data_IF_689394455064
#
_entry.id   IF_689394455064
#
_cell.length_a   1.000
_cell.length_b   1.000
_cell.length_c   1.000
_cell.angle_alpha   90.00
_cell.angle_beta   90.00
_cell.angle_gamma   90.00
#
_symmetry.space_group_name_H-M   'P 1'
#
loop_
_entity.id
_entity.type
_entity.pdbx_description
1 polymer ?
#
# COMPACT_ATOMS: atom_id res chain seq x y z
N UNK A 1 80.70 -12.99 14.50
CA UNK A 1 79.53 -12.29 13.30
C UNK A 1 78.65 -13.11 12.51
N UNK A 2 77.56 -13.43 12.73
CA UNK A 2 76.31 -12.40 12.03
C UNK A 2 75.62 -13.13 13.10
N UNK A 3 74.59 -11.76 13.04
CA UNK A 3 73.20 -11.99 14.15
C UNK A 3 72.36 -12.45 13.07
N UNK A 4 71.04 -13.57 13.69
CA UNK A 4 69.92 -13.73 12.87
C UNK A 4 69.00 -12.95 13.45
N UNK A 5 68.23 -12.37 13.16
CA UNK A 5 67.05 -11.26 13.39
C UNK A 5 66.07 -11.66 12.85
N UNK A 6 64.98 -12.72 14.33
CA UNK A 6 63.45 -12.81 13.63
C UNK A 6 63.21 -11.16 13.25
N UNK A 7 62.42 -11.40 11.84
CA UNK A 7 61.55 -10.18 11.76
C UNK A 7 60.08 -10.79 11.93
N UNK A 8 59.37 -10.52 12.89
CA UNK A 8 57.76 -10.90 13.02
C UNK A 8 57.43 -9.78 11.93
N UNK A 9 56.37 -10.42 11.15
CA UNK A 9 55.20 -9.93 10.11
C UNK A 9 54.04 -9.67 10.70
N UNK A 10 54.04 -8.58 11.25
CA UNK A 10 52.63 -8.47 11.86
C UNK A 10 51.85 -7.59 10.53
N UNK A 11 50.95 -8.67 10.54
CA UNK A 11 49.33 -8.42 9.72
C UNK A 11 48.44 -7.61 10.48
N UNK A 12 48.52 -6.30 9.85
CA UNK A 12 47.77 -5.51 10.78
C UNK A 12 46.29 -5.80 9.76
N UNK A 13 45.20 -6.43 9.92
CA UNK A 13 43.57 -6.52 9.11
C UNK A 13 42.58 -5.26 9.90
N UNK A 14 43.03 -4.03 8.91
CA UNK A 14 42.01 -3.62 9.33
C UNK A 14 40.69 -3.72 8.74
N UNK A 15 40.00 -4.26 9.51
CA UNK A 15 38.42 -4.69 9.78
C UNK A 15 37.95 -3.34 9.16
N UNK A 16 37.57 -3.10 7.74
CA UNK A 16 35.99 -1.70 7.67
C UNK A 16 35.52 -2.47 7.72
N UNK A 17 34.81 -2.37 8.69
CA UNK A 17 33.28 -3.03 8.62
C UNK A 17 32.64 -1.61 7.86
N UNK A 18 32.68 -1.90 7.18
CA UNK A 18 31.39 -1.26 6.11
C UNK A 18 30.46 -2.00 6.34
N UNK A 19 29.07 -0.85 7.09
CA UNK A 19 27.91 -1.64 7.19
C UNK A 19 27.36 -0.97 5.41
N UNK A 20 27.48 -2.70 4.94
CA UNK A 20 26.52 -2.11 3.63
C UNK A 20 25.53 -1.64 3.61
N UNK A 21 24.47 -0.54 3.53
CA UNK A 21 23.10 -0.22 3.30
C UNK A 21 23.03 -1.05 2.03
N UNK A 22 22.27 -2.45 2.23
CA UNK A 22 21.49 -2.88 1.79
C UNK A 22 20.64 -2.19 0.02
N UNK A 23 22.01 -1.80 -0.99
CA UNK A 23 21.00 -0.69 -2.09
C UNK A 23 20.71 -2.02 -2.70
N UNK A 24 19.13 -1.93 -2.70
CA UNK A 24 18.66 -2.94 -4.48
C UNK A 24 19.90 -3.53 -5.15
N UNK A 25 20.23 -5.04 -5.21
CA UNK A 25 20.79 -5.48 -6.19
C UNK A 25 20.85 -4.90 -8.02
N UNK A 26 21.10 -4.02 -8.55
CA UNK A 26 20.48 -3.33 -9.83
C UNK A 26 20.17 -4.53 -10.61
N UNK A 27 20.99 -5.62 -10.82
CA UNK A 27 20.85 -7.05 -11.42
C UNK A 27 19.55 -7.60 -11.53
N UNK A 28 18.86 -7.27 -10.32
CA UNK A 28 18.11 -7.66 -10.54
C UNK A 28 16.08 -7.37 -10.86
N UNK A 29 16.45 -6.06 -11.62
CA UNK A 29 15.53 -4.95 -11.85
C UNK A 29 16.15 -4.91 -13.14
N UNK A 30 15.34 -4.69 -14.24
CA UNK A 30 15.51 -4.50 -15.44
C UNK A 30 14.50 -3.53 -15.99
N UNK A 31 15.01 -2.61 -16.87
CA UNK A 31 14.10 -1.13 -17.35
C UNK A 31 12.64 -1.20 -17.99
N UNK A 32 12.04 -0.23 -17.03
CA UNK A 32 10.24 -0.29 -17.71
C UNK A 32 10.46 0.12 -19.37
N UNK A 33 9.74 -1.04 -20.02
CA UNK A 33 10.00 -0.91 -21.41
C UNK A 33 7.95 0.03 -21.47
N UNK A 34 7.71 1.09 -21.62
CA UNK A 34 6.44 1.33 -21.47
C UNK A 34 5.81 2.08 -22.94
N UNK A 35 4.84 1.46 -22.99
CA UNK A 35 4.25 1.25 -24.78
C UNK A 35 4.06 3.19 -24.90
N UNK A 36 4.08 3.55 -25.83
CA UNK A 36 3.68 4.59 -26.95
C UNK A 36 2.17 4.95 -27.10
N UNK A 37 1.44 4.44 -27.16
CA UNK A 37 -0.28 3.99 -27.23
C UNK A 37 -0.50 5.38 -26.91
N UNK A 38 -1.62 6.47 -28.13
CA UNK A 38 -2.26 7.32 -27.28
C UNK A 38 -3.21 6.85 -26.79
N UNK A 39 -4.06 7.70 -25.85
CA UNK A 39 -5.66 7.21 -25.29
C UNK A 39 -6.37 6.91 -26.56
N UNK A 40 -7.26 5.94 -26.15
CA UNK A 40 -8.05 5.63 -27.93
C UNK A 40 -9.55 6.16 -27.83
N UNK A 41 -9.34 7.00 -26.56
CA UNK A 41 -10.88 8.07 -26.64
C UNK A 41 -10.22 9.49 -25.13
N UNK A 42 -11.32 10.12 -25.33
CA UNK A 42 -11.13 11.37 -24.24
C UNK A 42 -11.41 10.71 -22.74
N UNK A 43 -10.53 11.01 -22.25
CA UNK A 43 -10.39 10.45 -20.97
C UNK A 43 -11.99 10.55 -20.15
N UNK A 44 -12.34 9.57 -19.41
CA UNK A 44 -13.56 9.20 -18.15
C UNK A 44 -12.65 10.62 -17.11
N UNK A 45 -13.88 10.83 -16.60
CA UNK A 45 -13.58 11.83 -15.56
C UNK A 45 -13.26 11.45 -14.36
N UNK A 46 -12.02 11.80 -13.95
CA UNK A 46 -11.10 11.66 -13.19
C UNK A 46 -10.42 10.65 -13.16
N UNK A 47 -10.24 10.58 -14.58
CA UNK A 47 -9.12 9.02 -15.07
C UNK A 47 -7.49 9.66 -15.88
N UNK A 48 -6.82 8.95 -15.60
CA UNK A 48 -5.54 8.84 -16.31
C UNK A 48 -4.73 8.23 -17.69
N UNK A 49 -4.42 8.34 -18.36
CA UNK A 49 -3.84 7.32 -19.48
C UNK A 49 -3.21 6.81 -19.11
N UNK A 50 -2.66 5.42 -18.83
CA UNK A 50 -1.44 4.35 -18.44
C UNK A 50 -1.39 3.83 -19.70
N UNK A 51 -0.40 4.23 -20.62
CA UNK A 51 -0.16 3.56 -21.95
C UNK A 51 0.51 1.94 -22.07
N UNK A 52 0.23 1.22 -20.59
CA UNK A 52 1.14 -0.11 -19.86
C UNK A 52 2.40 -0.56 -20.90
N UNK A 53 2.43 -1.36 -20.66
CA UNK A 53 3.80 -2.03 -21.30
C UNK A 53 4.84 -3.03 -19.74
N UNK A 54 5.98 -3.40 -20.02
CA UNK A 54 6.60 -4.44 -19.50
C UNK A 54 7.31 -3.85 -18.23
N UNK A 55 7.58 -4.11 -17.18
CA UNK A 55 8.29 -3.77 -16.02
C UNK A 55 8.61 -4.72 -15.25
N UNK A 56 9.97 -4.65 -14.14
CA UNK A 56 9.67 -5.95 -13.21
C UNK A 56 9.04 -5.03 -11.90
N UNK A 57 7.82 -6.14 -11.26
CA UNK A 57 7.29 -6.11 -10.27
C UNK A 57 8.14 -6.85 -9.29
N UNK A 58 7.35 -6.39 -8.40
CA UNK A 58 7.89 -6.82 -7.02
C UNK A 58 9.04 -6.40 -6.21
N UNK A 59 9.86 -7.11 -5.08
CA UNK A 59 11.00 -6.27 -4.35
C UNK A 59 11.97 -7.64 -4.60
N UNK A 60 13.06 -6.85 -4.41
CA UNK A 60 14.83 -7.56 -4.22
C UNK A 60 14.97 -8.53 -3.42
N UNK A 61 14.73 -7.85 -2.08
CA UNK A 61 14.43 -7.48 -0.64
C UNK A 61 13.60 -8.02 -0.30
N UNK A 62 12.99 -9.49 0.37
CA UNK A 62 12.19 -9.74 1.20
C UNK A 62 12.88 -10.12 2.64
N UNK A 63 12.42 -9.61 3.93
CA UNK A 63 12.98 -9.49 5.21
C UNK A 63 12.78 -8.08 5.80
N UNK A 64 12.82 -8.47 7.59
CA UNK A 64 12.42 -7.56 8.28
C UNK A 64 12.57 -6.32 8.12
N UNK A 65 11.31 -6.09 8.07
CA UNK A 65 11.09 -4.58 7.44
C UNK A 65 11.60 -3.01 8.20
N UNK A 66 12.26 -1.54 7.24
CA UNK A 66 12.42 -0.63 7.72
C UNK A 66 11.96 -0.05 8.71
N UNK A 67 12.45 1.10 9.88
CA UNK A 67 11.43 1.56 11.12
C UNK A 67 10.49 2.45 9.98
N UNK A 68 10.81 2.63 8.53
CA UNK A 68 10.01 2.67 7.82
C UNK A 68 8.52 2.19 7.17
N UNK A 69 8.40 0.97 6.94
CA UNK A 69 8.22 -0.05 6.31
C UNK A 69 8.55 -1.72 7.32
N UNK A 70 7.84 -1.86 8.46
CA UNK A 70 8.47 -2.96 9.12
C UNK A 70 8.30 -4.06 8.79
N UNK A 71 7.25 -4.43 7.40
CA UNK A 71 6.49 -5.12 6.94
C UNK A 71 6.98 -5.30 5.07
N UNK A 72 8.31 -5.39 4.95
CA UNK A 72 8.61 -5.84 3.43
C UNK A 72 8.17 -7.60 3.71
N UNK A 73 7.12 -7.55 3.42
CA UNK A 73 6.42 -8.75 3.51
C UNK A 73 7.63 -9.90 2.36
N UNK A 74 7.86 -11.06 2.58
CA UNK A 74 8.34 -12.01 1.90
C UNK A 74 7.52 -12.22 0.36
N UNK A 75 6.19 -11.94 0.53
CA UNK A 75 5.63 -12.05 -0.48
C UNK A 75 5.53 -11.14 -1.34
N UNK A 76 6.79 -10.04 -1.95
CA UNK A 76 6.61 -9.44 -2.40
C UNK A 76 7.64 -9.79 -3.41
N UNK A 77 8.23 -11.01 -2.93
CA UNK A 77 9.25 -11.39 -4.15
C UNK A 77 8.82 -12.36 -4.55
N UNK A 78 9.43 -13.37 -5.98
CA UNK A 78 10.90 -12.66 -6.08
C UNK A 78 10.30 -11.61 -7.37
N UNK A 79 11.16 -10.52 -7.47
CA UNK A 79 11.11 -9.50 -8.74
C UNK A 79 10.97 -10.68 -9.96
N UNK A 80 9.87 -10.04 -10.70
CA UNK A 80 9.64 -11.10 -11.97
C UNK A 80 8.74 -9.86 -12.84
N UNK A 81 9.47 -10.40 -14.36
CA UNK A 81 8.48 -9.57 -15.74
C UNK A 81 7.29 -9.40 -15.33
N UNK A 82 6.44 -8.21 -15.41
CA UNK A 82 5.20 -8.59 -15.60
C UNK A 82 4.46 -7.43 -16.62
N UNK A 83 3.92 -7.45 -17.88
CA UNK A 83 3.38 -6.84 -18.81
C UNK A 83 2.00 -6.63 -18.48
N UNK A 84 1.36 -5.53 -18.61
CA UNK A 84 0.07 -4.87 -18.32
C UNK A 84 -0.60 -4.37 -19.50
N UNK A 85 -1.45 -4.58 -19.95
CA UNK A 85 -2.20 -3.34 -21.52
C UNK A 85 -2.31 -2.16 -20.71
N UNK A 86 -3.09 -1.52 -21.92
CA UNK A 86 -2.91 0.14 -21.85
C UNK A 86 -4.68 0.15 -20.81
N UNK A 87 -4.55 1.03 -19.98
CA UNK A 87 -5.84 1.21 -19.22
C UNK A 87 -5.85 2.52 -18.85
N UNK A 88 -7.03 2.73 -18.15
CA UNK A 88 -7.92 3.87 -17.55
C UNK A 88 -7.72 3.88 -16.27
N UNK A 89 -6.66 5.16 -15.35
CA UNK A 89 -6.53 4.46 -13.87
C UNK A 89 -6.98 5.57 -13.28
N UNK A 90 -8.17 5.88 -12.17
CA UNK A 90 -8.47 7.08 -11.14
C UNK A 90 -6.65 7.90 -10.79
N UNK A 91 -7.11 9.08 -11.42
CA UNK A 91 -6.18 9.76 -10.86
C UNK A 91 -6.01 9.88 -9.18
N UNK A 92 -7.08 9.66 -7.76
CA UNK A 92 -7.05 9.27 -6.39
C UNK A 92 -8.13 8.16 -6.32
N UNK A 93 -7.63 8.22 -4.92
CA UNK A 93 -8.78 7.25 -4.55
C UNK A 93 -10.29 8.01 -4.48
N UNK A 94 -11.13 6.61 -4.56
CA UNK A 94 -12.58 7.37 -4.43
C UNK A 94 -12.90 8.19 -3.55
N UNK A 95 -13.31 9.30 -3.27
CA UNK A 95 -13.67 10.06 -2.08
C UNK A 95 -15.39 9.78 -1.87
N UNK A 96 -14.92 10.38 -0.43
CA UNK A 96 -16.65 10.43 -0.06
C UNK A 96 -17.72 10.64 -0.45
N UNK A 97 -17.48 12.16 -1.13
CA UNK A 97 -18.41 12.66 -2.21
C UNK A 97 -18.85 11.92 -3.08
N UNK A 98 -17.53 11.46 -3.95
CA UNK A 98 -18.14 10.12 -4.96
C UNK A 98 -18.61 8.96 -4.53
N UNK A 99 -18.38 8.50 -3.14
CA UNK A 99 -19.17 6.95 -2.82
C UNK A 99 -20.22 7.58 -2.60
N UNK A 100 -20.79 8.85 -1.89
CA UNK A 100 -21.89 9.28 -1.73
C UNK A 100 -22.93 9.10 -2.50
N UNK A 101 -22.41 9.61 -3.76
CA UNK A 101 -23.10 9.62 -4.99
C UNK A 101 -23.79 8.15 -5.59
N UNK A 102 -22.33 6.86 -5.36
CA UNK A 102 -22.91 5.87 -5.30
C UNK A 102 -24.39 5.64 -4.53
N UNK A 103 -24.13 5.77 -3.18
CA UNK A 103 -25.04 5.01 -2.10
C UNK A 103 -26.37 5.58 -2.29
N UNK A 104 -26.36 6.90 -2.12
CA UNK A 104 -27.77 7.48 -2.80
C UNK A 104 -28.30 7.30 -4.14
N UNK A 105 -27.47 6.68 -5.14
CA UNK A 105 -28.22 6.24 -6.26
C UNK A 105 -29.03 4.30 -5.68
N UNK A 106 -28.38 4.00 -5.27
CA UNK A 106 -28.44 2.31 -4.79
C UNK A 106 -29.10 1.68 -3.99
N UNK A 107 -28.97 2.81 -2.83
CA UNK A 107 -29.76 2.06 -1.42
C UNK A 107 -28.56 1.42 -1.32
N UNK A 108 -27.27 1.57 -1.64
CA UNK A 108 -26.21 0.51 -1.04
C UNK A 108 -25.58 0.65 0.39
N UNK A 109 -26.03 -0.35 1.28
CA UNK A 109 -25.09 -1.01 2.58
C UNK A 109 -23.99 -1.78 2.46
N UNK A 110 -22.89 -1.07 3.33
CA UNK A 110 -21.35 -1.57 2.96
C UNK A 110 -21.66 -3.01 3.99
N UNK A 111 -20.14 -3.40 3.79
CA UNK A 111 -20.04 -4.47 5.04
C UNK A 111 -20.28 -4.12 6.11
N UNK A 112 -19.53 -3.03 6.87
CA UNK A 112 -19.52 -2.18 8.18
C UNK A 112 -20.90 -1.72 8.47
N UNK A 113 -21.75 -1.93 7.41
CA UNK A 113 -23.11 -1.28 8.24
C UNK A 113 -24.16 -2.66 8.13
N UNK A 114 -23.80 -3.77 7.61
CA UNK A 114 -24.33 -4.85 8.15
C UNK A 114 -24.21 -5.54 9.51
N UNK A 115 -24.53 -6.29 9.67
CA UNK A 115 -24.79 -7.57 11.30
C UNK A 115 -23.93 -8.63 10.76
N UNK A 116 -22.92 -9.03 11.42
CA UNK A 116 -22.39 -10.18 11.05
C UNK A 116 -23.36 -11.64 11.39
N UNK A 117 -23.51 -12.74 10.69
CA UNK A 117 -24.30 -13.63 11.47
C UNK A 117 -23.11 -14.68 12.44
N UNK A 118 -23.61 -15.63 12.96
CA UNK A 118 -23.08 -16.47 13.06
C UNK A 118 -22.50 -17.27 12.48
N UNK A 119 -23.15 -17.70 11.20
CA UNK A 119 -22.96 -18.64 10.37
C UNK A 119 -21.42 -17.82 9.57
N UNK A 120 -21.54 -16.31 9.75
CA UNK A 120 -20.00 -15.59 9.04
C UNK A 120 -18.64 -15.85 9.86
N UNK A 121 -19.31 -16.24 11.37
CA UNK A 121 -18.11 -15.75 12.73
C UNK A 121 -18.48 -17.01 13.35
N UNK A 122 -18.25 -18.13 13.60
CA UNK A 122 -19.00 -18.87 14.27
C UNK A 122 -18.35 -18.79 15.40
N UNK A 123 -16.76 -18.69 15.66
CA UNK A 123 -16.06 -18.69 17.06
C UNK A 123 -16.77 -16.87 17.84
N UNK A 124 -17.25 -16.36 17.11
CA UNK A 124 -17.48 -14.50 17.63
C UNK A 124 -18.29 -15.04 18.71
N UNK A 125 -18.18 -14.19 19.98
CA UNK A 125 -19.25 -14.11 20.83
C UNK A 125 -20.41 -13.13 20.42
N UNK A 126 -21.76 -13.65 20.49
CA UNK A 126 -22.70 -12.54 20.45
C UNK A 126 -22.73 -11.15 20.39
N UNK A 127 -22.59 -10.78 21.74
CA UNK A 127 -22.01 -9.50 21.96
C UNK A 127 -21.41 -8.35 20.81
N UNK A 128 -20.19 -9.72 20.01
CA UNK A 128 -19.77 -8.64 19.56
C UNK A 128 -19.84 -9.15 17.63
N UNK A 129 -20.79 -9.45 17.77
CA UNK A 129 -21.82 -9.89 16.01
C UNK A 129 -23.06 -8.47 15.79
N UNK A 130 -21.88 -7.45 15.74
CA UNK A 130 -22.82 -5.60 15.72
C UNK A 130 -22.40 -5.23 14.65
N UNK A 131 -22.70 -4.46 13.65
CA UNK A 131 -22.14 -3.52 12.64
C UNK A 131 -21.56 -2.97 13.23
N UNK A 132 -20.02 -2.31 12.42
CA UNK A 132 -19.05 -1.69 13.15
C UNK A 132 -17.90 -1.99 11.72
N UNK A 133 -16.49 -1.08 12.18
CA UNK A 133 -15.55 -1.30 12.21
C UNK A 133 -14.28 -0.93 12.39
N UNK A 134 -13.13 -1.37 12.20
CA UNK A 134 -11.63 -1.21 13.36
C UNK A 134 -11.22 0.21 12.99
N UNK A 135 -10.94 0.77 13.67
CA UNK A 135 -10.97 2.26 14.26
C UNK A 135 -9.30 2.11 14.78
N UNK A 136 -8.30 2.61 14.07
CA UNK A 136 -7.39 3.32 15.02
C UNK A 136 -7.16 3.98 16.01
N UNK A 137 -6.64 3.17 17.04
CA UNK A 137 -6.32 3.89 18.19
C UNK A 137 -4.98 4.36 18.96
N UNK A 138 -4.46 5.19 18.37
CA UNK A 138 -3.37 5.54 18.44
C UNK A 138 -3.24 5.15 20.01
N UNK A 139 -1.06 4.82 20.43
CA UNK A 139 -1.05 4.19 21.59
C UNK A 139 -0.18 5.88 22.26
N UNK A 140 -0.04 6.06 23.52
CA UNK A 140 0.07 6.88 23.79
C UNK A 140 2.11 6.94 24.65
N UNK A 141 2.41 5.53 24.06
CA UNK A 141 3.43 5.06 24.35
C UNK A 141 3.79 4.01 22.94
N UNK A 142 4.92 3.87 23.20
CA UNK A 142 5.48 2.63 22.40
C UNK A 142 5.00 1.23 22.29
N UNK A 143 4.65 0.65 21.85
CA UNK A 143 4.20 -0.79 22.13
C UNK A 143 5.00 -2.02 21.17
N UNK A 144 5.03 -2.86 21.61
CA UNK A 144 5.31 -4.11 20.96
C UNK A 144 4.74 -4.33 19.05
N UNK A 145 5.01 -4.41 18.45
CA UNK A 145 4.33 -4.52 16.90
C UNK A 145 3.56 -5.89 16.89
N UNK A 146 3.88 -6.92 17.60
CA UNK A 146 3.71 -8.14 17.39
C UNK A 146 1.96 -8.41 17.96
N UNK A 147 1.33 -7.54 18.33
CA UNK A 147 0.11 -8.31 18.70
C UNK A 147 -1.11 -6.56 18.42
N UNK A 148 -1.46 -6.03 17.62
CA UNK A 148 -2.22 -5.29 16.54
C UNK A 148 -3.63 -5.25 17.32
N UNK A 149 -4.21 -5.33 18.46
CA UNK A 149 -5.17 -5.07 19.25
C UNK A 149 -4.76 -3.98 20.09
N UNK A 150 -3.67 -3.97 20.53
CA UNK A 150 -3.04 -2.58 20.87
C UNK A 150 -3.60 -0.72 20.27
N UNK A 151 -3.52 -1.05 19.25
CA UNK A 151 -3.58 0.55 17.92
C UNK A 151 -4.91 0.18 17.35
N UNK A 152 -5.67 -0.86 17.45
CA UNK A 152 -6.51 -0.70 16.31
C UNK A 152 -7.90 -1.40 17.24
N UNK A 153 -8.98 -0.90 17.12
CA UNK A 153 -10.09 -1.09 18.28
C UNK A 153 -11.43 -1.75 17.38
N UNK A 154 -12.30 -2.65 17.72
CA UNK A 154 -13.34 -2.81 16.91
C UNK A 154 -14.63 -1.50 17.73
N UNK A 155 -14.83 -0.73 16.78
CA UNK A 155 -16.06 0.35 17.40
C UNK A 155 -17.36 0.35 16.53
N UNK A 156 -18.42 -0.20 17.47
CA UNK A 156 -19.52 -0.57 17.18
C UNK A 156 -20.21 0.71 16.42
N UNK A 157 -20.77 0.44 15.12
CA UNK A 157 -21.29 1.44 14.15
C UNK A 157 -20.11 2.26 13.61
N UNK A 158 -19.10 2.08 13.24
CA UNK A 158 -18.19 2.94 12.63
C UNK A 158 -18.48 2.67 11.45
N UNK A 159 -18.25 3.48 10.56
CA UNK A 159 -18.61 3.10 8.91
C UNK A 159 -18.07 4.25 7.98
N UNK A 160 -18.27 4.06 7.14
CA UNK A 160 -17.88 5.24 6.49
C UNK A 160 -18.47 6.07 6.35
N UNK A 161 -19.67 6.54 6.87
CA UNK A 161 -20.07 7.95 7.46
C UNK A 161 -19.78 8.69 8.46
N UNK A 162 -19.46 7.48 9.87
CA UNK A 162 -19.35 7.73 10.92
C UNK A 162 -17.89 6.95 11.40
N UNK A 163 -16.36 7.39 10.72
CA UNK A 163 -15.38 6.97 10.60
C UNK A 163 -14.28 6.57 11.56
N UNK A 164 -14.99 7.29 12.60
CA UNK A 164 -14.35 7.17 14.34
C UNK A 164 -15.99 6.43 15.02
N UNK A 165 -16.63 6.06 14.82
CA UNK A 165 -17.78 5.79 15.30
C UNK A 165 -18.79 6.53 15.37
N UNK A 166 -20.25 6.33 15.96
CA UNK A 166 -21.47 7.14 15.59
C UNK A 166 -21.53 8.64 16.02
N UNK A 167 -20.41 8.95 16.67
CA UNK A 167 -20.44 9.96 16.93
C UNK A 167 -20.05 10.88 16.08
N UNK A 168 -19.24 10.66 15.05
CA UNK A 168 -17.95 11.30 14.02
C UNK A 168 -18.64 11.41 13.03
N UNK A 169 -18.24 12.21 12.09
CA UNK A 169 -19.13 12.29 10.28
C UNK A 169 -17.92 12.66 9.45
N UNK A 170 -18.19 12.93 8.18
CA UNK A 170 -17.64 13.06 7.20
C UNK A 170 -17.77 14.59 6.91
N UNK A 171 -18.77 15.67 7.41
CA UNK A 171 -18.43 16.75 7.32
C UNK A 171 -17.27 17.74 7.07
N UNK A 172 -17.05 18.46 5.65
CA UNK A 172 -15.47 18.49 5.23
C UNK A 172 -14.47 18.04 5.09
N UNK A 173 -14.98 16.90 4.81
CA UNK A 173 -14.24 15.92 4.44
C UNK A 173 -14.77 15.21 3.59
N UNK A 174 -15.54 15.38 2.35
CA UNK A 174 -16.08 15.24 0.89
C UNK A 174 -14.58 15.06 0.14
N UNK A 175 -13.95 15.61 0.07
CA UNK A 175 -12.76 14.89 -0.81
C UNK A 175 -11.81 14.19 -0.53
N UNK A 176 -11.73 13.94 1.00
CA UNK A 176 -10.61 12.62 1.58
C UNK A 176 -11.33 11.30 1.38
N UNK A 177 -10.63 10.13 0.77
CA UNK A 177 -10.77 8.56 0.20
C UNK A 177 -12.06 8.45 1.97
N UNK A 178 -12.78 7.71 1.06
CA UNK A 178 -13.55 6.84 1.47
C UNK A 178 -13.02 5.68 2.61
N UNK A 179 -13.22 5.67 3.42
CA UNK A 179 -12.61 4.68 4.42
C UNK A 179 -13.85 3.70 4.72
N UNK A 180 -13.42 2.09 5.36
CA UNK A 180 -14.30 1.43 5.53
C UNK A 180 -15.28 1.04 5.10
N UNK A 181 -14.61 0.51 4.01
CA UNK A 181 -15.19 -0.37 2.96
C UNK A 181 -14.51 -1.33 2.46
N UNK A 182 -15.13 -2.40 2.73
CA UNK A 182 -14.59 -4.00 2.50
C UNK A 182 -13.93 -3.98 0.73
N UNK A 183 -13.79 -4.97 0.73
CA UNK A 183 -13.36 -5.26 -1.19
C UNK A 183 -14.70 -5.74 -1.92
N UNK A 184 -15.91 -6.37 -1.40
CA UNK A 184 -17.25 -6.43 -2.32
C UNK A 184 -17.65 -4.91 -2.36
N UNK A 185 -17.44 -3.76 -1.53
CA UNK A 185 -17.91 -2.66 -1.64
C UNK A 185 -17.22 -1.57 -2.94
N UNK A 186 -16.28 -2.04 -2.61
CA UNK A 186 -15.17 -1.48 -3.39
C UNK A 186 -15.57 -1.89 -5.13
N UNK A 187 -15.44 -2.90 -5.32
CA UNK A 187 -16.12 -3.83 -6.43
C UNK A 187 -17.65 -3.57 -7.12
N UNK A 188 -18.55 -3.00 -5.91
CA UNK A 188 -19.94 -2.82 -6.00
C UNK A 188 -19.97 -1.17 -6.94
N UNK A 189 -18.97 -0.70 -5.79
CA UNK A 189 -18.85 0.82 -6.31
C UNK A 189 -18.26 1.18 -7.78
N UNK A 190 -17.40 0.52 -8.05
CA UNK A 190 -16.43 0.05 -9.17
C UNK A 190 -17.64 -0.03 -10.19
N UNK A 191 -18.00 -1.26 -10.27
CA UNK A 191 -19.69 -1.54 -11.66
C UNK A 191 -20.12 -0.52 -11.37
N UNK A 192 -20.81 0.22 -10.60
CA UNK A 192 -21.57 0.96 -10.65
C UNK A 192 -21.39 2.27 -11.94
N UNK A 193 -19.62 2.40 -11.42
CA UNK A 193 -19.53 4.04 -11.64
C UNK A 193 -18.87 3.51 -13.70
N UNK A 194 -19.06 1.88 -14.00
CA UNK A 194 -18.91 1.63 -14.96
C UNK A 194 -17.43 1.25 -15.09
N UNK A 195 -16.37 1.07 -13.89
CA UNK A 195 -15.13 0.74 -14.14
C UNK A 195 -14.86 -0.64 -13.56
N UNK A 196 -13.74 -0.61 -13.09
CA UNK A 196 -13.74 -2.52 -12.33
C UNK A 196 -12.45 -1.32 -11.63
N UNK A 197 -11.89 -2.74 -10.15
CA UNK A 197 -10.81 -2.69 -9.37
C UNK A 197 -9.50 -2.26 -10.67
N UNK A 198 -8.21 -2.00 -10.45
CA UNK A 198 -7.30 -2.45 -10.83
C UNK A 198 -6.71 -3.82 -10.77
N UNK A 199 -5.42 -4.82 -11.32
CA UNK A 199 -5.18 -5.61 -11.19
C UNK A 199 -3.99 -4.77 -10.57
N UNK A 200 -3.33 -6.06 -9.10
CA UNK A 200 -1.81 -5.42 -8.52
C UNK A 200 -0.81 -4.97 -9.35
N UNK A 201 -0.68 -6.18 -10.75
CA UNK A 201 0.12 -5.47 -11.65
C UNK A 201 -0.14 -4.08 -11.97
N UNK A 202 -1.32 -4.22 -12.32
CA UNK A 202 -1.82 -2.54 -13.49
C UNK A 202 -1.77 -1.01 -11.67
N UNK A 203 -2.11 -1.89 -10.66
CA UNK A 203 -1.55 -0.57 -9.68
C UNK A 203 0.07 -0.35 -9.79
N UNK A 204 0.48 -1.71 -9.18
CA UNK A 204 2.21 -1.24 -9.45
C UNK A 204 2.47 -0.91 -10.51
N UNK A 205 2.58 -0.94 -11.89
CA UNK A 205 3.17 -0.62 -12.67
C UNK A 205 2.65 1.41 -12.92
N UNK A 206 1.56 1.63 -12.61
CA UNK A 206 0.93 2.85 -12.51
C UNK A 206 1.51 3.82 -11.40
N UNK A 207 1.76 3.01 -9.91
CA UNK A 207 2.66 4.01 -9.27
C UNK A 207 4.05 4.14 -9.19
N UNK A 208 4.77 3.07 -10.03
CA UNK A 208 5.96 3.51 -10.36
C UNK A 208 6.68 4.07 -11.37
N UNK A 209 5.24 4.80 -11.85
CA UNK A 209 5.28 5.82 -13.20
C UNK A 209 6.52 5.74 -13.43
N UNK A 210 6.71 4.45 -14.44
CA UNK A 210 7.91 4.47 -15.31
C UNK A 210 9.63 3.95 -14.28
N UNK A 211 9.53 4.00 -13.57
CA UNK A 211 10.60 3.94 -12.54
C UNK A 211 11.08 2.63 -12.53
N UNK A 212 12.25 2.20 -12.32
CA UNK A 212 12.54 0.87 -12.16
C UNK A 212 13.53 0.37 -10.97
N UNK A 213 12.66 -0.36 -9.84
CA UNK A 213 13.48 -0.63 -9.02
C UNK A 213 13.82 0.21 -7.81
N UNK A 214 12.94 1.50 -7.66
CA UNK A 214 12.80 2.18 -7.40
C UNK A 214 11.91 2.02 -5.80
N UNK A 215 12.33 2.54 -4.28
CA UNK A 215 11.79 1.99 -2.95
C UNK A 215 10.30 2.80 -2.94
N UNK A 216 10.55 4.01 -3.26
CA UNK A 216 9.24 4.91 -3.37
C UNK A 216 8.70 4.99 -4.69
N UNK A 217 7.62 5.31 -5.07
CA UNK A 217 7.00 6.02 -6.23
C UNK A 217 7.57 7.45 -6.61
N UNK A 218 8.50 8.27 -6.03
CA UNK A 218 9.20 9.24 -6.30
C UNK A 218 10.40 9.26 -6.17
N UNK A 219 11.17 8.30 -5.99
CA UNK A 219 12.54 7.65 -5.95
C UNK A 219 13.22 7.01 -4.45
N UNK A 220 14.41 6.93 -4.53
CA UNK A 220 15.08 5.97 -3.48
C UNK A 220 15.03 6.85 -1.95
N UNK A 221 14.74 8.15 -1.85
CA UNK A 221 14.52 9.05 -0.63
C UNK A 221 13.25 8.89 -0.24
N UNK A 222 13.21 8.75 1.36
CA UNK A 222 12.27 8.81 1.88
C UNK A 222 11.71 10.26 1.74
N UNK A 223 12.31 11.16 2.21
CA UNK A 223 12.14 12.66 2.27
C UNK A 223 13.12 13.55 1.33
N UNK A 224 12.95 13.78 0.14
CA UNK A 224 14.07 14.29 -1.40
C UNK A 224 13.84 15.56 -0.41
N UNK A 225 15.11 16.22 0.02
CA UNK A 225 15.23 17.70 0.34
C UNK A 225 14.61 18.04 1.81
N UNK A 226 14.43 16.90 2.45
CA UNK A 226 13.29 17.08 3.83
C UNK A 226 12.41 16.97 3.94
N UNK A 227 11.65 16.61 2.94
CA UNK A 227 10.16 17.24 2.53
C UNK A 227 9.59 15.56 2.60
N UNK A 228 8.35 15.97 3.16
CA UNK A 228 7.10 14.79 3.02
C UNK A 228 6.69 14.99 1.53
N UNK A 229 6.67 13.44 0.75
CA UNK A 229 5.79 14.00 -0.64
C UNK A 229 4.78 13.40 -0.59
N UNK A 230 3.99 12.64 0.48
CA UNK A 230 3.11 12.16 1.09
C UNK A 230 2.55 12.32 2.51
#
# INVERSE_FOLDING_TARGET
MTNCTRKSVTLCIVLVLSKAIAFSDPEQFQPTHANKNPPPSKAPEGMVWIAGGEFSMGAAVGGEGSHAMPMASNDSQPVHRAYVDAFWMDATPVTNAQFEKFVKATNYVTIAERTPTKEEFPTAPEENLVAGAVVFAATDHEVPLNNHYQWWSYIKGANWRHPLGPQSDIKGKENYPVVHIAYPDAEAYAKWAGKRLPTEAEFEFAARAGLSGKMYVWGDEFRPDGKWMA
#
